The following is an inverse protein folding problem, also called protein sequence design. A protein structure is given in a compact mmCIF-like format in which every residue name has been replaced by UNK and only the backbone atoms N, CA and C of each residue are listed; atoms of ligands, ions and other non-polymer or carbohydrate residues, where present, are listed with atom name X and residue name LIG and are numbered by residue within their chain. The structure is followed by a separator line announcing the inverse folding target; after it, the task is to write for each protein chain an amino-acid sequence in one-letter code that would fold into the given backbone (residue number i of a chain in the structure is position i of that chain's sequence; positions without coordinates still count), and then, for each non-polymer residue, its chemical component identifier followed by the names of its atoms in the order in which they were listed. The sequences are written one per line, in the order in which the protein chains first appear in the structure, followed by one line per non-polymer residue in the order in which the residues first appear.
data_IF_989026580689
#
_entry.id   IF_989026580689
#
_cell.length_a   1.000
_cell.length_b   1.000
_cell.length_c   1.000
_cell.angle_alpha   90.00
_cell.angle_beta   90.00
_cell.angle_gamma   90.00
#
_symmetry.space_group_name_H-M   'P 1'
#
loop_
_entity.id
_entity.type
_entity.pdbx_description
1 polymer ?
#
# COMPACT_ATOMS: atom_id res chain seq x y z
N UNK A 1 27.11 5.92 -17.41
CA UNK A 1 25.38 5.38 -17.38
C UNK A 1 24.95 5.00 -15.78
N UNK A 2 24.78 5.71 -14.48
CA UNK A 2 24.61 5.31 -13.44
C UNK A 2 23.57 5.99 -12.84
N UNK A 3 22.18 5.28 -12.84
CA UNK A 3 20.98 6.38 -12.55
C UNK A 3 21.05 5.83 -10.74
N UNK A 4 21.72 6.73 -10.51
CA UNK A 4 21.58 6.95 -8.83
C UNK A 4 20.41 6.58 -8.56
N UNK A 5 19.04 5.60 -7.70
CA UNK A 5 18.14 5.83 -7.55
C UNK A 5 18.14 7.31 -6.26
N UNK A 6 16.93 8.28 -6.64
CA UNK A 6 16.66 9.26 -5.93
C UNK A 6 16.13 8.60 -4.82
N UNK A 7 16.67 9.25 -3.35
CA UNK A 7 15.94 8.42 -2.29
C UNK A 7 14.57 9.75 -2.52
N UNK A 8 13.58 9.09 -3.01
CA UNK A 8 12.23 10.06 -3.02
C UNK A 8 11.68 10.19 -1.55
N UNK A 9 12.78 11.60 -0.75
CA UNK A 9 12.33 11.52 0.18
C UNK A 9 10.48 12.13 0.80
N UNK A 10 9.52 10.76 1.39
CA UNK A 10 8.66 10.98 1.62
C UNK A 10 8.14 12.66 1.87
N UNK A 11 7.01 12.84 1.05
CA UNK A 11 6.72 13.93 1.18
C UNK A 11 6.29 14.43 2.68
N UNK A 12 6.47 15.60 3.39
CA UNK A 12 6.22 15.80 4.70
C UNK A 12 5.03 15.22 5.01
N UNK A 13 3.55 14.93 3.88
CA UNK A 13 2.14 14.98 3.70
C UNK A 13 2.22 12.91 3.99
N UNK A 14 2.91 12.38 3.17
CA UNK A 14 3.19 10.96 3.47
C UNK A 14 3.35 10.84 4.59
N UNK A 15 4.88 11.58 5.15
CA UNK A 15 5.04 11.03 6.29
C UNK A 15 4.59 11.40 8.02
N UNK A 16 4.11 12.31 7.42
CA UNK A 16 2.63 12.32 8.90
C UNK A 16 1.80 11.60 8.90
N UNK A 17 1.16 11.22 7.46
CA UNK A 17 0.09 10.11 7.47
C UNK A 17 0.67 8.26 7.87
N UNK A 18 1.77 8.79 7.29
CA UNK A 18 2.40 7.34 8.06
C UNK A 18 2.96 7.04 9.59
N UNK A 19 3.19 8.25 10.09
CA UNK A 19 3.28 8.61 11.60
C UNK A 19 1.67 8.14 12.30
N UNK A 20 1.14 8.91 11.84
CA UNK A 20 -0.60 8.86 12.39
C UNK A 20 -0.78 7.27 12.32
N UNK A 21 -0.40 5.97 10.88
CA UNK A 21 -0.99 4.84 11.41
C UNK A 21 -0.01 4.17 12.36
N UNK A 22 1.08 4.61 12.02
CA UNK A 22 1.92 3.54 13.16
C UNK A 22 1.44 4.33 14.83
N UNK A 23 1.27 5.44 15.42
CA UNK A 23 0.61 5.55 16.27
C UNK A 23 -0.93 4.65 16.22
N UNK A 24 -1.73 4.60 15.14
CA UNK A 24 -2.69 3.91 15.69
C UNK A 24 -2.16 2.39 15.34
N UNK A 25 -1.29 1.82 15.36
CA UNK A 25 -1.38 0.64 15.50
C UNK A 25 -0.13 0.40 16.67
N UNK A 26 -0.10 1.06 17.52
CA UNK A 26 0.64 0.88 19.13
C UNK A 26 -0.25 0.91 20.28
N UNK A 27 -0.02 0.69 21.03
CA UNK A 27 -0.39 0.81 22.32
C UNK A 27 -0.38 2.35 23.55
N UNK A 28 -0.54 2.17 24.48
CA UNK A 28 -0.44 3.81 25.20
C UNK A 28 1.20 3.66 25.57
N UNK A 29 1.91 2.54 25.80
CA UNK A 29 3.48 2.44 25.82
C UNK A 29 3.71 2.99 24.13
N UNK A 30 3.23 2.69 23.04
CA UNK A 30 4.01 2.92 21.97
C UNK A 30 4.46 1.36 21.53
N UNK A 31 4.23 0.31 21.75
CA UNK A 31 4.52 -1.00 21.46
C UNK A 31 3.64 -1.11 20.50
N UNK A 32 4.19 -1.81 19.66
CA UNK A 32 2.89 -2.68 18.39
C UNK A 32 2.07 -3.30 19.03
N UNK A 33 0.70 -3.29 18.51
CA UNK A 33 -0.26 -4.01 18.93
C UNK A 33 -0.25 -5.61 18.72
N UNK A 34 -0.41 -6.38 19.12
CA UNK A 34 -0.59 -7.74 19.13
C UNK A 34 -1.54 -7.99 17.96
N UNK A 35 -0.53 -9.25 17.32
CA UNK A 35 -1.72 -9.51 15.88
C UNK A 35 -3.05 -10.63 16.14
N UNK A 36 -3.39 -10.44 17.50
CA UNK A 36 -4.64 -10.90 17.82
C UNK A 36 -5.51 -9.46 18.24
N UNK A 37 -4.99 -8.58 18.57
CA UNK A 37 -5.57 -7.31 18.81
C UNK A 37 -6.72 -6.86 17.75
N UNK A 38 -7.83 -6.71 18.24
CA UNK A 38 -9.02 -6.56 17.16
C UNK A 38 -8.90 -5.31 16.05
N UNK A 39 -7.74 -4.60 16.00
CA UNK A 39 -7.72 -3.29 15.58
C UNK A 39 -6.32 -3.75 14.34
N UNK A 40 -5.50 -4.66 15.11
CA UNK A 40 -4.39 -5.17 14.05
C UNK A 40 -5.31 -6.18 13.17
N UNK A 41 -5.92 -6.81 13.55
CA UNK A 41 -6.30 -7.76 12.22
C UNK A 41 -7.54 -6.99 11.28
N UNK A 42 -8.14 -6.10 11.65
CA UNK A 42 -8.99 -5.24 10.63
C UNK A 42 -7.73 -4.80 9.79
N UNK A 43 -7.01 -4.08 9.86
CA UNK A 43 -5.91 -3.31 9.57
C UNK A 43 -5.29 -4.08 8.58
N UNK A 44 -4.82 -5.15 8.64
CA UNK A 44 -4.52 -6.45 8.32
C UNK A 44 -5.02 -7.00 7.33
N UNK A 45 -6.36 -7.37 7.49
CA UNK A 45 -7.26 -7.59 6.70
C UNK A 45 -7.86 -6.78 5.70
N UNK A 46 -7.88 -5.22 5.91
CA UNK A 46 -7.95 -4.87 4.65
C UNK A 46 -7.02 -4.24 3.95
N UNK A 47 -5.70 -4.23 4.27
CA UNK A 47 -4.35 -4.33 3.57
C UNK A 47 -4.14 -6.33 3.07
N UNK A 48 -4.95 -6.86 3.04
CA UNK A 48 -5.12 -8.01 2.39
C UNK A 48 -6.09 -7.93 1.27
N UNK A 49 -7.14 -7.81 1.59
CA UNK A 49 -7.95 -7.25 0.44
C UNK A 49 -7.58 -6.64 -0.43
N UNK A 50 -6.86 -5.19 -0.29
CA UNK A 50 -6.54 -4.09 -1.09
C UNK A 50 -5.53 -4.89 -2.02
N UNK A 51 -4.44 -5.52 -1.40
CA UNK A 51 -3.61 -6.52 -2.16
C UNK A 51 -3.70 -7.76 -2.94
N UNK A 52 -5.21 -8.39 -2.95
CA UNK A 52 -6.06 -8.96 -3.36
C UNK A 52 -6.40 -8.51 -4.75
N UNK A 53 -7.61 -7.46 -4.42
CA UNK A 53 -7.73 -6.66 -5.37
C UNK A 53 -6.98 -6.00 -6.56
N UNK A 54 -5.59 -5.32 -6.09
CA UNK A 54 -4.88 -5.18 -6.97
C UNK A 54 -4.56 -6.18 -7.97
N UNK A 55 -3.77 -7.65 -7.26
CA UNK A 55 -3.27 -8.55 -7.99
C UNK A 55 -4.49 -9.02 -8.87
N UNK A 56 -5.63 -8.72 -8.41
CA UNK A 56 -6.83 -8.92 -9.40
C UNK A 56 -6.90 -8.22 -10.59
N UNK A 57 -6.60 -7.07 -10.19
CA UNK A 57 -6.69 -5.95 -11.93
C UNK A 57 -5.04 -6.08 -12.36
N UNK A 58 -4.33 -6.65 -11.52
CA UNK A 58 -2.90 -6.71 -12.63
C UNK A 58 -3.11 -8.29 -13.77
N UNK A 59 -4.59 -9.64 -13.38
CA UNK A 59 -4.34 -10.38 -13.86
C UNK A 59 -5.56 -9.96 -14.88
N UNK A 60 -6.51 -9.16 -14.73
CA UNK A 60 -7.44 -8.68 -15.46
C UNK A 60 -7.19 -7.90 -17.28
N UNK A 61 -5.76 -7.39 -17.20
CA UNK A 61 -5.31 -7.42 -18.29
C UNK A 61 -4.68 -8.47 -19.48
N UNK A 62 -6.19 -9.34 -19.99
CA UNK A 62 -5.95 -9.99 -21.19
C UNK A 62 -5.78 -9.14 -22.50
N UNK A 63 -4.30 -8.61 -22.48
CA UNK A 63 -4.61 -8.62 -24.75
C UNK A 63 -5.64 -8.27 -25.48
N UNK A 64 -5.67 -7.04 -25.33
CA UNK A 64 -6.43 -6.36 -26.42
C UNK A 64 -6.10 -4.79 -26.41
N UNK A 65 -4.89 -4.74 -26.25
CA UNK A 65 -4.54 -3.43 -27.10
C UNK A 65 -3.93 -3.57 -28.53
N UNK A 66 -4.97 -4.16 -29.22
CA UNK A 66 -4.91 -4.12 -30.47
C UNK A 66 -6.15 -3.55 -31.04
N UNK A 67 -6.36 -2.42 -30.97
CA UNK A 67 -6.86 -1.40 -32.03
C UNK A 67 -5.92 -0.26 -32.56
N UNK A 68 -5.36 -0.55 -33.67
CA UNK A 68 -5.14 0.22 -35.00
C UNK A 68 -6.35 0.89 -35.27
N UNK A 69 -5.65 1.96 -34.74
CA UNK A 69 -6.57 3.22 -35.31
C UNK A 69 -6.19 3.44 -37.01
N UNK A 70 -6.97 2.88 -37.98
CA UNK A 70 -6.93 2.92 -39.05
C UNK A 70 -8.20 4.13 -39.24
N UNK A 71 -7.82 5.63 -39.42
CA UNK A 71 -8.68 6.03 -40.53
C UNK A 71 -8.21 7.89 -40.43
#
# INVERSE_FOLDING_TARGET
MGRKKKDDELSPEMATILEGMQELMCDEDGKPLSPDHPQYQKLTGLLENIATRARKRDQQEPSTLGHKGTA
#
